data_IF_951069121614
#
_entry.id   IF_951069121614
#
_cell.length_a   1.000
_cell.length_b   1.000
_cell.length_c   1.000
_cell.angle_alpha   90.00
_cell.angle_beta   90.00
_cell.angle_gamma   90.00
#
_symmetry.space_group_name_H-M   'P 1'
#
loop_
_entity.id
_entity.type
_entity.pdbx_description
1 polymer ?
#
# COMPACT_ATOMS: atom_id res chain seq x y z
N UNK A 1 -22.80 23.30 -30.94
CA UNK A 1 -22.91 21.96 -31.71
C UNK A 1 -23.70 21.48 -32.48
N UNK A 2 -24.93 22.61 -33.09
CA UNK A 2 -25.69 22.52 -34.27
C UNK A 2 -25.35 23.50 -35.48
N UNK A 3 -24.31 24.14 -35.43
CA UNK A 3 -23.42 24.57 -36.94
C UNK A 3 -22.73 23.31 -36.74
N UNK A 4 -21.61 22.86 -36.00
CA UNK A 4 -20.67 21.95 -36.72
C UNK A 4 -21.53 20.49 -37.14
N UNK A 5 -22.60 20.50 -36.76
CA UNK A 5 -23.19 18.74 -37.67
C UNK A 5 -23.68 19.30 -38.48
N UNK A 6 -24.34 20.38 -39.04
CA UNK A 6 -24.87 21.63 -40.29
C UNK A 6 -23.43 21.38 -41.27
N UNK A 7 -21.73 21.83 -40.90
CA UNK A 7 -20.73 21.67 -41.51
C UNK A 7 -20.64 20.29 -41.58
N UNK A 8 -20.40 19.50 -40.98
CA UNK A 8 -20.03 18.32 -40.84
C UNK A 8 -21.31 17.30 -41.80
N UNK A 9 -22.82 17.45 -41.97
CA UNK A 9 -23.53 17.02 -42.74
C UNK A 9 -23.55 17.29 -44.18
N UNK A 10 -23.54 18.39 -44.53
CA UNK A 10 -22.37 19.06 -46.12
C UNK A 10 -21.13 18.69 -46.39
N UNK A 11 -20.72 18.45 -45.63
CA UNK A 11 -19.39 17.93 -45.97
C UNK A 11 -19.40 16.26 -46.28
N UNK A 12 -20.14 15.86 -45.50
CA UNK A 12 -20.85 13.97 -46.05
C UNK A 12 -21.05 13.92 -47.25
N UNK A 13 -22.13 14.82 -47.29
CA UNK A 13 -22.84 14.94 -48.73
C UNK A 13 -22.23 15.16 -49.89
N UNK A 14 -21.47 16.49 -49.78
CA UNK A 14 -20.55 16.43 -50.78
C UNK A 14 -19.57 15.94 -51.12
N UNK A 15 -18.65 14.93 -50.03
CA UNK A 15 -17.80 13.89 -50.25
C UNK A 15 -18.53 12.61 -51.04
N UNK A 16 -19.56 12.43 -50.70
CA UNK A 16 -20.08 10.78 -51.00
C UNK A 16 -20.80 11.94 -52.26
N UNK A 17 -21.90 12.82 -52.81
CA UNK A 17 -22.20 12.94 -54.09
C UNK A 17 -20.27 12.84 -54.97
N UNK A 18 -19.17 13.80 -54.28
CA UNK A 18 -18.07 13.80 -55.35
C UNK A 18 -17.60 12.42 -56.24
N UNK A 19 -17.52 11.30 -54.82
CA UNK A 19 -17.15 9.82 -55.12
C UNK A 19 -17.92 9.44 -56.07
N UNK A 20 -19.56 9.49 -56.20
CA UNK A 20 -20.38 9.43 -57.52
C UNK A 20 -20.43 9.84 -58.57
N UNK A 21 -19.92 11.14 -59.00
CA UNK A 21 -19.86 11.98 -59.39
C UNK A 21 -18.91 11.68 -60.43
N UNK A 22 -17.48 11.28 -60.00
CA UNK A 22 -16.39 11.03 -60.86
C UNK A 22 -16.58 9.18 -61.56
N UNK A 23 -17.34 8.49 -61.33
CA UNK A 23 -17.60 7.31 -61.84
C UNK A 23 -18.29 7.17 -63.25
N UNK A 24 -18.01 6.77 -64.42
CA UNK A 24 -18.00 6.35 -65.94
C UNK A 24 -19.25 5.08 -65.05
N UNK A 25 -20.58 5.15 -65.61
CA UNK A 25 -21.24 4.02 -65.68
C UNK A 25 -20.66 2.90 -67.08
N UNK A 26 -20.17 1.64 -66.34
CA UNK A 26 -20.39 0.47 -66.71
C UNK A 26 -21.12 -0.58 -66.55
N UNK A 27 -21.68 -1.25 -67.86
CA UNK A 27 -22.33 -2.40 -67.79
C UNK A 27 -22.93 -3.78 -66.82
N UNK A 28 -21.94 -3.32 -65.97
CA UNK A 28 -21.51 -4.99 -64.94
C UNK A 28 -22.46 -4.67 -63.28
N UNK A 29 -22.57 -5.70 -62.86
CA UNK A 29 -22.74 -5.94 -61.25
C UNK A 29 -21.55 -5.90 -60.58
N UNK A 30 -20.65 -6.19 -60.90
CA UNK A 30 -19.28 -6.24 -60.62
C UNK A 30 -18.59 -4.87 -60.10
N UNK A 31 -19.02 -4.04 -60.83
CA UNK A 31 -18.16 -2.70 -61.31
C UNK A 31 -19.23 -1.54 -60.75
N UNK A 32 -20.56 -2.13 -60.26
CA UNK A 32 -21.38 -1.39 -59.17
C UNK A 32 -20.82 -1.77 -57.70
N UNK A 33 -20.56 -2.62 -57.23
CA UNK A 33 -20.58 -3.62 -56.52
C UNK A 33 -19.19 -2.37 -55.83
N UNK A 34 -18.49 -3.21 -56.64
CA UNK A 34 -16.92 -1.89 -56.52
C UNK A 34 -17.18 -0.40 -56.58
N UNK A 35 -18.36 0.11 -57.46
CA UNK A 35 -18.93 1.53 -56.99
C UNK A 35 -19.16 1.72 -55.96
N UNK A 36 -19.98 0.80 -54.97
CA UNK A 36 -20.69 1.17 -53.79
C UNK A 36 -19.62 1.04 -52.89
N UNK A 37 -18.35 0.08 -52.86
CA UNK A 37 -17.20 0.15 -52.04
C UNK A 37 -17.21 1.04 -50.97
N UNK A 38 -16.91 2.61 -51.47
CA UNK A 38 -16.11 3.24 -51.16
C UNK A 38 -17.44 4.01 -50.06
N UNK A 39 -18.56 3.84 -50.13
CA UNK A 39 -19.92 4.37 -48.88
C UNK A 39 -19.41 3.63 -47.75
N UNK A 40 -19.69 2.35 -48.42
CA UNK A 40 -19.67 1.11 -47.03
C UNK A 40 -18.70 1.89 -46.38
N UNK A 41 -17.16 1.40 -46.85
CA UNK A 41 -15.80 1.49 -46.16
C UNK A 41 -16.13 2.90 -45.09
N UNK A 42 -16.25 3.88 -46.21
CA UNK A 42 -16.76 5.28 -45.04
C UNK A 42 -17.61 5.25 -43.73
N UNK A 43 -18.80 4.47 -44.33
CA UNK A 43 -20.06 4.34 -43.34
C UNK A 43 -19.57 3.64 -42.46
N UNK A 44 -18.68 2.59 -42.00
CA UNK A 44 -17.96 1.66 -41.32
C UNK A 44 -16.90 2.51 -40.34
N UNK A 45 -16.26 3.55 -41.02
CA UNK A 45 -15.17 4.35 -40.74
C UNK A 45 -16.34 5.45 -39.41
N UNK A 46 -17.26 5.94 -40.10
CA UNK A 46 -18.08 7.03 -39.51
C UNK A 46 -18.70 6.07 -38.02
N UNK A 47 -19.19 4.92 -38.55
CA UNK A 47 -19.99 4.10 -37.47
C UNK A 47 -18.63 3.68 -36.06
N UNK A 48 -18.01 3.36 -36.54
CA UNK A 48 -16.21 3.55 -35.51
C UNK A 48 -15.98 5.01 -34.35
N UNK A 49 -16.00 5.74 -35.81
CA UNK A 49 -15.29 7.00 -35.22
C UNK A 49 -16.44 7.68 -33.88
N UNK A 50 -17.88 7.46 -34.32
CA UNK A 50 -19.39 7.94 -33.77
C UNK A 50 -19.07 7.11 -31.90
N UNK A 51 -18.95 5.67 -32.71
CA UNK A 51 -19.27 5.07 -31.67
C UNK A 51 -18.33 4.87 -30.58
N UNK A 52 -17.37 5.06 -30.38
CA UNK A 52 -16.48 4.80 -29.37
C UNK A 52 -16.21 6.23 -28.42
N UNK A 53 -16.68 7.65 -29.14
CA UNK A 53 -17.18 8.26 -27.88
C UNK A 53 -18.15 8.44 -27.00
N UNK A 54 -19.33 7.78 -27.66
CA UNK A 54 -20.79 7.74 -27.69
C UNK A 54 -20.81 6.88 -26.26
N UNK A 55 -20.06 5.26 -26.37
CA UNK A 55 -19.69 4.30 -25.55
C UNK A 55 -19.09 4.66 -24.27
N UNK A 56 -17.52 5.80 -24.22
CA UNK A 56 -17.24 6.29 -22.93
C UNK A 56 -18.11 6.72 -22.16
N UNK A 57 -19.36 7.34 -23.21
CA UNK A 57 -20.07 8.62 -22.07
C UNK A 57 -21.26 7.96 -21.44
N UNK A 58 -21.93 6.78 -22.27
CA UNK A 58 -22.46 6.32 -22.13
C UNK A 58 -22.20 5.48 -20.72
N UNK A 59 -21.45 4.59 -21.05
CA UNK A 59 -20.76 3.77 -19.73
C UNK A 59 -20.12 4.59 -18.63
N UNK A 60 -20.32 6.46 -18.77
CA UNK A 60 -18.88 7.07 -17.28
C UNK A 60 -19.42 6.48 -16.15
N UNK A 61 -20.13 5.89 -15.62
CA UNK A 61 -20.41 5.47 -14.27
C UNK A 61 -19.77 4.19 -14.01
N UNK A 62 -19.79 3.15 -15.12
CA UNK A 62 -19.54 1.49 -14.88
C UNK A 62 -17.95 1.86 -15.04
N UNK A 63 -17.63 2.61 -15.91
CA UNK A 63 -15.94 2.96 -16.24
C UNK A 63 -15.49 3.66 -14.88
N UNK A 64 -16.49 4.78 -14.28
CA UNK A 64 -15.82 5.12 -13.40
C UNK A 64 -15.44 4.46 -11.70
N UNK A 65 -15.97 3.39 -11.96
CA UNK A 65 -16.22 2.08 -10.74
C UNK A 65 -15.34 1.49 -11.04
N UNK A 66 -14.78 0.96 -12.10
CA UNK A 66 -13.85 -0.29 -12.76
C UNK A 66 -12.49 0.55 -12.53
N UNK A 67 -12.30 2.17 -12.58
CA UNK A 67 -11.23 2.63 -12.33
C UNK A 67 -11.00 2.91 -10.74
N UNK A 68 -11.90 3.02 -10.08
CA UNK A 68 -11.79 2.63 -8.50
C UNK A 68 -11.17 2.21 -8.15
N UNK A 69 -11.95 0.32 -8.42
CA UNK A 69 -11.34 -0.57 -8.26
C UNK A 69 -10.06 -1.01 -8.79
N UNK A 70 -9.42 -0.82 -9.40
CA UNK A 70 -8.32 -0.90 -10.26
C UNK A 70 -7.24 0.04 -9.34
N UNK A 71 -7.43 1.45 -8.87
CA UNK A 71 -6.86 2.44 -7.91
C UNK A 71 -6.54 1.80 -6.95
N UNK A 72 -7.70 1.24 -5.92
CA UNK A 72 -7.80 0.96 -4.54
C UNK A 72 -6.72 -1.01 -5.01
N UNK A 73 -7.04 -1.64 -5.94
CA UNK A 73 -5.54 -2.59 -5.89
C UNK A 73 -4.51 -1.97 -6.14
N UNK A 74 -4.17 -1.26 -6.83
CA UNK A 74 -2.78 -0.45 -7.04
C UNK A 74 -2.23 0.38 -6.07
N UNK A 75 -3.33 1.29 -5.16
CA UNK A 75 -3.03 1.74 -3.68
C UNK A 75 -2.43 0.23 -2.99
N UNK A 76 -3.48 -1.07 -2.49
CA UNK A 76 -3.18 -1.91 -1.74
C UNK A 76 -1.52 -2.51 -2.03
N UNK A 77 -1.67 -2.96 -3.56
CA UNK A 77 0.07 -3.41 -4.21
C UNK A 77 1.08 -2.15 -3.84
N UNK A 78 0.88 -0.98 -4.12
CA UNK A 78 1.94 -0.18 -3.79
C UNK A 78 2.67 -0.04 -2.50
N UNK A 79 1.27 -0.30 -1.32
CA UNK A 79 1.72 0.14 0.32
C UNK A 79 2.04 -2.02 0.31
N UNK A 80 1.91 -2.63 -0.03
CA UNK A 80 2.41 -4.35 0.40
C UNK A 80 3.67 -4.30 -0.67
N UNK A 81 4.44 -3.29 -1.76
CA UNK A 81 5.83 -3.30 -1.47
C UNK A 81 6.60 -2.04 -1.18
N UNK A 82 6.25 -0.82 -0.25
CA UNK A 82 6.67 -0.41 0.39
C UNK A 82 6.86 -1.50 1.61
N UNK A 83 5.62 -1.87 2.23
CA UNK A 83 5.76 -2.77 3.58
C UNK A 83 6.47 -3.57 3.54
N UNK A 84 7.30 -4.47 2.35
CA UNK A 84 8.32 -5.23 2.29
C UNK A 84 9.91 -4.88 2.57
N UNK A 85 9.40 -2.71 2.52
CA UNK A 85 11.07 -2.57 2.47
C UNK A 85 11.48 -1.84 3.94
N UNK A 86 10.19 -1.91 4.55
CA UNK A 86 10.24 -1.33 6.29
C UNK A 86 10.21 -1.90 6.27
N UNK A 87 8.99 -3.04 7.11
CA UNK A 87 8.63 -4.06 7.49
C UNK A 87 9.94 -4.94 8.29
N UNK A 88 10.21 -5.47 7.53
CA UNK A 88 11.43 -6.44 8.35
C UNK A 88 12.55 -5.84 9.35
N UNK A 89 12.84 -4.49 8.62
CA UNK A 89 13.88 -4.06 9.79
C UNK A 89 13.06 -2.79 10.62
N UNK A 90 11.53 -3.07 10.83
CA UNK A 90 10.53 -2.38 11.89
C UNK A 90 10.67 -4.12 13.09
N UNK A 91 10.55 -4.78 11.85
CA UNK A 91 10.39 -6.39 13.04
C UNK A 91 11.62 -6.58 13.93
N UNK A 92 12.74 -6.44 13.25
CA UNK A 92 13.94 -6.32 13.44
C UNK A 92 14.12 -5.64 14.74
N UNK A 93 13.65 -4.20 14.66
CA UNK A 93 13.81 -3.54 15.83
C UNK A 93 13.13 -3.56 17.20
N UNK A 94 11.91 -4.18 16.69
CA UNK A 94 11.19 -4.72 17.83
C UNK A 94 11.42 -5.76 18.73
N UNK A 95 12.02 -6.38 17.69
CA UNK A 95 12.83 -7.90 18.55
C UNK A 95 14.15 -7.82 19.58
N UNK A 96 14.81 -6.65 18.90
CA UNK A 96 15.81 -6.16 19.86
C UNK A 96 15.17 -5.20 20.99
N UNK A 97 13.96 -4.53 21.18
CA UNK A 97 13.65 -4.35 21.54
C UNK A 97 12.86 -4.99 23.04
N UNK A 98 12.52 -6.44 22.66
CA UNK A 98 11.86 -7.01 23.25
C UNK A 98 12.85 -7.97 23.75
N UNK A 99 14.36 -8.50 23.22
CA UNK A 99 15.27 -8.98 24.05
C UNK A 99 16.00 -8.11 25.27
N UNK A 100 16.18 -7.08 25.22
CA UNK A 100 16.51 -5.96 25.71
C UNK A 100 15.40 -5.82 27.37
N UNK A 101 14.25 -5.73 26.81
CA UNK A 101 13.61 -5.82 28.23
C UNK A 101 13.21 -7.01 28.74
N UNK A 102 13.46 -8.15 28.04
CA UNK A 102 13.39 -9.43 28.79
C UNK A 102 14.65 -9.95 29.31
N UNK A 103 15.82 -9.39 29.38
CA UNK A 103 17.16 -9.40 30.23
C UNK A 103 17.12 -8.33 30.95
N UNK A 104 15.95 -7.18 30.96
CA UNK A 104 15.81 -6.66 32.44
C UNK A 104 14.81 -7.62 33.30
N UNK A 105 13.96 -8.17 32.50
CA UNK A 105 13.19 -8.69 33.79
C UNK A 105 13.56 -10.32 33.86
N UNK A 106 15.13 -10.76 33.46
CA UNK A 106 15.37 -11.85 33.81
C UNK A 106 16.32 -11.38 35.11
N UNK A 107 16.63 -10.21 35.14
CA UNK A 107 17.85 -9.40 36.26
C UNK A 107 16.54 -9.05 37.39
N UNK A 108 15.68 -8.78 36.89
CA UNK A 108 14.39 -8.46 38.02
C UNK A 108 14.42 -9.61 38.72
N UNK A 109 13.84 -10.99 38.13
CA UNK A 109 13.46 -12.53 39.00
C UNK A 109 14.61 -12.71 39.86
N UNK A 110 16.50 -12.56 39.30
CA UNK A 110 17.19 -13.38 40.12
C UNK A 110 17.44 -12.10 41.61
N UNK A 111 17.30 -10.33 41.21
CA UNK A 111 17.18 -9.50 42.10
C UNK A 111 15.76 -9.98 43.23
N UNK A 112 14.90 -10.14 42.79
CA UNK A 112 13.57 -11.05 43.72
C UNK A 112 14.03 -12.46 44.25
N UNK A 113 14.54 -13.39 43.56
CA UNK A 113 15.28 -14.41 44.49
C UNK A 113 16.08 -14.16 45.67
N UNK A 114 16.65 -13.45 45.47
CA UNK A 114 17.88 -12.85 46.40
C UNK A 114 17.08 -12.44 47.75
N UNK A 115 16.13 -11.14 47.29
CA UNK A 115 15.71 -10.68 48.71
C UNK A 115 14.75 -12.20 49.45
N UNK A 116 14.12 -12.63 48.85
CA UNK A 116 13.49 -13.30 49.69
C UNK A 116 14.14 -14.75 49.96
N UNK A 117 15.23 -14.82 49.78
CA UNK A 117 16.47 -16.07 50.13
C UNK A 117 16.92 -15.28 51.79
N UNK A 118 17.25 -13.53 51.73
CA UNK A 118 18.05 -13.24 52.49
C UNK A 118 16.89 -12.79 53.79
N UNK A 119 15.49 -12.38 53.56
CA UNK A 119 14.37 -12.10 54.07
C UNK A 119 13.62 -13.87 55.07
N UNK A 120 13.56 -14.76 54.08
CA UNK A 120 13.70 -16.26 54.82
C UNK A 120 14.75 -16.61 55.76
N UNK A 121 15.62 -16.30 55.65
CA UNK A 121 16.83 -16.03 56.41
C UNK A 121 16.43 -15.39 57.87
N UNK A 122 16.34 -14.24 58.03
CA UNK A 122 16.13 -13.43 59.00
C UNK A 122 14.57 -13.80 59.87
N UNK A 123 13.90 -14.48 58.99
CA UNK A 123 12.44 -14.79 59.69
C UNK A 123 12.66 -16.48 60.40
N UNK A 124 14.11 -17.29 59.60
CA UNK A 124 14.58 -18.80 60.41
C UNK A 124 13.57 -19.63 59.69
N UNK A 125 12.89 -19.26 58.32
CA UNK A 125 12.36 -20.36 57.69
C UNK A 125 12.93 -21.11 56.50
N UNK A 126 14.48 -20.71 55.91
CA UNK A 126 15.22 -21.28 55.63
C UNK A 126 16.55 -21.20 55.96
N UNK A 127 17.90 -21.35 54.87
CA UNK A 127 19.50 -21.70 55.73
C UNK A 127 19.09 -22.42 56.59
N UNK A 128 19.80 -21.22 57.72
CA UNK A 128 20.60 -21.87 59.06
C UNK A 128 19.05 -22.28 59.88
N UNK A 129 18.07 -21.71 59.94
CA UNK A 129 16.60 -21.81 60.49
C UNK A 129 17.10 -21.20 61.71
N UNK A 130 18.13 -19.69 61.74
CA UNK A 130 17.88 -19.25 63.26
C UNK A 130 17.31 -18.09 63.01
N UNK A 131 16.59 -17.77 63.76
CA UNK A 131 15.68 -16.35 63.92
C UNK A 131 16.37 -14.93 63.53
N UNK A 132 16.17 -13.94 63.62
CA UNK A 132 17.32 -12.92 63.62
C UNK A 132 18.50 -12.54 62.41
N UNK A 133 19.30 -11.86 62.71
CA UNK A 133 19.94 -11.04 61.59
C UNK A 133 21.38 -11.18 61.95
N UNK A 134 21.97 -12.24 61.46
CA UNK A 134 23.20 -12.99 61.78
C UNK A 134 24.39 -12.66 60.07
N UNK A 135 25.64 -12.92 60.83
CA UNK A 135 26.60 -13.01 59.50
C UNK A 135 26.04 -13.45 58.13
N UNK A 136 25.09 -14.75 57.69
CA UNK A 136 24.67 -15.44 56.73
C UNK A 136 23.94 -14.09 56.14
N UNK A 137 23.08 -13.34 57.11
CA UNK A 137 21.42 -12.97 56.41
C UNK A 137 22.39 -11.46 55.99
N UNK A 138 23.90 -10.81 56.71
CA UNK A 138 24.21 -9.90 56.01
C UNK A 138 24.97 -10.04 54.81
N UNK A 139 25.61 -11.50 54.58
CA UNK A 139 26.54 -11.53 52.84
C UNK A 139 25.17 -11.90 52.10
N UNK A 140 24.25 -12.30 52.40
CA UNK A 140 22.85 -12.61 51.52
C UNK A 140 22.60 -11.20 51.22
N UNK A 141 22.21 -10.43 52.15
CA UNK A 141 21.62 -8.97 52.28
C UNK A 141 22.77 -8.25 50.83
N UNK A 142 23.95 -8.10 51.29
CA UNK A 142 25.09 -7.47 50.45
C UNK A 142 25.01 -8.17 48.90
N UNK A 143 24.70 -9.29 48.53
CA UNK A 143 24.52 -9.63 47.66
C UNK A 143 23.50 -9.41 46.69
N UNK A 144 22.71 -9.08 47.61
CA UNK A 144 21.01 -8.58 46.52
C UNK A 144 21.33 -7.22 46.65
N UNK A 145 21.94 -6.34 47.75
CA UNK A 145 22.15 -4.97 47.30
C UNK A 145 23.05 -4.88 46.07
N UNK A 146 24.22 -5.54 45.83
CA UNK A 146 24.94 -5.51 44.89
C UNK A 146 24.34 -5.66 43.41
N UNK A 147 23.48 -7.17 43.40
CA UNK A 147 22.77 -7.49 42.60
C UNK A 147 21.45 -6.22 42.04
N UNK A 148 20.97 -5.68 42.92
CA UNK A 148 20.56 -4.48 43.08
C UNK A 148 20.43 -3.04 42.24
N UNK A 149 22.07 -2.94 42.56
CA UNK A 149 22.88 -1.75 41.84
C UNK A 149 23.47 -1.93 40.23
N UNK A 150 23.30 -3.44 40.02
CA UNK A 150 23.51 -3.61 38.84
C UNK A 150 22.78 -3.50 37.94
N UNK A 151 20.92 -4.39 38.53
CA UNK A 151 19.62 -4.18 37.96
C UNK A 151 19.61 -2.68 37.65
N UNK A 152 19.93 -1.84 38.31
CA UNK A 152 19.44 -0.55 38.01
C UNK A 152 20.19 0.29 37.14
N UNK A 153 21.87 -0.14 37.18
CA UNK A 153 22.60 0.11 36.11
C UNK A 153 21.94 -0.44 34.54
N UNK A 154 21.75 -1.77 34.85
CA UNK A 154 20.76 -2.39 33.66
C UNK A 154 19.67 -1.72 33.23
N UNK A 155 19.00 -1.33 33.73
CA UNK A 155 17.45 -0.41 33.37
C UNK A 155 17.69 0.97 32.95
N UNK A 156 19.23 1.65 33.08
CA UNK A 156 19.30 3.23 33.13
C UNK A 156 19.82 2.88 31.28
N UNK A 157 21.16 1.69 31.53
CA UNK A 157 21.68 1.66 30.17
C UNK A 157 20.73 1.04 29.19
N UNK A 158 19.53 0.24 29.12
CA UNK A 158 18.76 -0.63 28.20
C UNK A 158 17.80 0.44 28.13
N UNK A 159 17.14 1.43 28.91
CA UNK A 159 16.05 2.51 28.66
C UNK A 159 16.72 3.49 27.20
N UNK A 160 18.55 3.80 27.70
CA UNK A 160 18.70 4.91 26.64
C UNK A 160 18.96 3.79 25.15
N UNK A 161 19.27 2.63 25.28
CA UNK A 161 19.19 1.98 23.79
C UNK A 161 17.62 1.69 23.47
N UNK A 162 16.86 1.02 24.40
CA UNK A 162 15.10 1.46 23.68
C UNK A 162 14.94 3.04 22.97
N UNK A 163 15.40 3.95 23.64
CA UNK A 163 14.71 5.20 23.38
C UNK A 163 15.45 5.52 21.81
N UNK A 164 16.71 4.73 22.23
CA UNK A 164 17.31 5.37 20.41
C UNK A 164 16.88 4.20 19.41
N UNK A 165 16.41 2.85 19.91
CA UNK A 165 15.69 2.18 18.87
C UNK A 165 14.13 2.22 18.66
N UNK A 166 13.65 3.00 19.21
CA UNK A 166 12.07 3.49 19.48
C UNK A 166 12.01 4.93 18.07
N UNK A 167 13.13 5.64 18.36
CA UNK A 167 13.69 6.76 17.84
C UNK A 167 14.09 6.60 16.22
N UNK A 168 14.41 5.11 15.98
CA UNK A 168 14.69 4.57 14.76
C UNK A 168 13.62 4.41 13.43
N UNK A 169 12.80 3.43 15.09
CA UNK A 169 11.50 2.99 14.17
C UNK A 169 10.93 4.08 14.05
N UNK A 170 10.43 4.92 14.51
CA UNK A 170 9.57 6.47 14.65
C UNK A 170 9.72 6.97 13.07
N UNK A 171 11.46 7.05 13.34
CA UNK A 171 12.07 7.64 11.53
C UNK A 171 11.33 6.58 10.22
N UNK A 172 11.08 5.29 10.42
CA UNK A 172 11.36 4.29 9.24
C UNK A 172 9.75 4.29 9.05
N UNK A 173 8.81 4.67 9.87
CA UNK A 173 7.51 4.57 9.72
C UNK A 173 7.14 6.13 9.70
N UNK A 174 7.82 7.13 9.90
CA UNK A 174 7.86 8.44 8.78
C UNK A 174 8.11 8.63 7.79
N UNK A 175 9.55 7.92 7.39
CA UNK A 175 9.24 7.48 5.69
C UNK A 175 8.52 6.34 5.05
N UNK A 176 8.14 5.69 5.82
CA UNK A 176 6.99 4.50 5.13
C UNK A 176 6.12 5.53 5.03
N UNK A 177 5.39 6.45 5.79
CA UNK A 177 4.14 6.97 5.23
C UNK A 177 4.85 8.36 4.55
N UNK A 178 5.81 8.72 4.89
CA UNK A 178 5.77 9.96 3.69
C UNK A 178 6.16 8.76 2.04
N UNK A 179 6.50 7.79 2.05
CA UNK A 179 6.50 7.46 0.58
C UNK A 179 4.86 6.96 0.07
N UNK A 180 4.62 6.59 0.80
CA UNK A 180 2.77 6.01 0.34
C UNK A 180 1.99 7.48 0.00
N UNK A 181 2.52 8.18 0.48
CA UNK A 181 2.21 10.08 0.81
C UNK A 181 2.51 10.34 -0.90
N UNK A 182 4.11 10.26 -1.16
CA UNK A 182 4.39 10.75 -2.17
C UNK A 182 4.29 9.79 -3.26
N UNK A 183 3.77 8.60 -3.36
CA UNK A 183 2.84 7.90 -4.17
C UNK A 183 1.78 8.20 -4.88
N UNK A 184 0.95 8.10 -3.56
CA UNK A 184 -0.30 8.04 -3.52
C UNK A 184 -1.09 9.37 -4.88
N UNK A 185 -0.61 10.49 -4.94
CA UNK A 185 -1.07 11.40 -6.48
C UNK A 185 -0.74 10.51 -7.15
N UNK A 186 0.27 9.56 -7.65
CA UNK A 186 0.03 9.15 -9.13
C UNK A 186 -0.70 8.29 -9.26
N UNK A 187 -1.27 7.51 -8.19
CA UNK A 187 -2.30 6.70 -8.23
C UNK A 187 -3.85 7.35 -8.62
N UNK A 188 -3.83 8.29 -7.81
CA UNK A 188 -4.93 8.89 -7.93
C UNK A 188 -5.55 9.93 -9.67
N UNK A 189 -4.25 10.10 -10.03
CA UNK A 189 -4.15 10.41 -11.21
C UNK A 189 -4.17 9.67 -12.34
N UNK A 190 -4.34 7.96 -12.13
CA UNK A 190 -4.69 7.19 -12.96
C UNK A 190 -5.89 7.74 -13.62
N UNK A 191 -6.65 8.17 -14.09
CA UNK A 191 -7.98 8.26 -15.22
C UNK A 191 -7.92 8.96 -16.31
N UNK A 192 -6.59 8.80 -17.35
CA UNK A 192 -6.34 9.26 -18.27
C UNK A 192 -7.01 8.36 -19.36
N UNK A 193 -7.39 9.26 -20.78
CA UNK A 193 -8.11 8.56 -21.78
C UNK A 193 -7.87 6.87 -22.02
N UNK A 194 -6.46 6.45 -21.98
CA UNK A 194 -6.14 4.79 -22.01
C UNK A 194 -6.74 4.12 -21.18
N UNK A 195 -6.66 4.75 -19.62
CA UNK A 195 -7.29 3.98 -18.58
C UNK A 195 -8.69 4.16 -18.71
N UNK A 196 -9.56 4.61 -19.14
CA UNK A 196 -10.97 4.72 -19.66
C UNK A 196 -11.37 3.68 -20.39
N UNK A 197 -10.20 3.32 -21.68
CA UNK A 197 -10.77 2.64 -22.79
C UNK A 197 -10.25 1.93 -22.26
N UNK A 198 -9.38 1.05 -21.52
CA UNK A 198 -9.17 -0.17 -20.74
C UNK A 198 -10.11 -0.87 -19.67
N UNK A 199 -10.81 0.36 -19.06
CA UNK A 199 -12.19 0.06 -17.71
C UNK A 199 -13.29 -0.33 -19.04
N UNK A 200 -12.95 0.51 -20.09
CA UNK A 200 -14.27 0.26 -21.17
C UNK A 200 -14.12 -0.76 -21.51
N UNK A 201 -13.31 -1.79 -21.71
CA UNK A 201 -12.93 -3.21 -22.29
C UNK A 201 -13.36 -4.24 -21.31
N UNK A 202 -13.66 -3.82 -20.37
CA UNK A 202 -13.22 -5.12 -19.05
C UNK A 202 -14.72 -5.10 -18.39
N UNK A 203 -15.58 -4.46 -18.93
CA UNK A 203 -16.83 -4.07 -18.78
C UNK A 203 -17.87 -5.60 -19.40
N UNK A 204 -18.37 -6.53 -18.74
CA UNK A 204 -19.05 -7.82 -19.27
C UNK A 204 -19.77 -7.39 -20.24
N UNK A 205 -19.68 -7.74 -21.29
CA UNK A 205 -20.49 -7.65 -22.73
C UNK A 205 -22.33 -8.09 -22.07
N UNK A 206 -22.75 -7.48 -22.49
CA UNK A 206 -24.51 -7.33 -22.85
C UNK A 206 -24.93 -8.33 -24.27
#
# INVERSE_FOLDING_TARGET
SIFFGFVWGLLIFNLDRFIVSTIKKRDNFIDELIQASPRILLAVIIAVVISKPLELKIFQKEIDQVLLEEKNTMTLANQEEIAKQYNPEIDALKSEISALQDEVRTKESEVNALYNTYITEAEGTAGTMKLGKGPVYQEKRDKHDAALAELQQLKQTNAEKISGLEAQMGQLSTNYEKQVSDTQPIIDNFDGLMARVNALSKLPWL
#
